data_IF_295005500691
#
_entry.id   IF_295005500691
#
_cell.length_a   1.000
_cell.length_b   1.000
_cell.length_c   1.000
_cell.angle_alpha   90.00
_cell.angle_beta   90.00
_cell.angle_gamma   90.00
#
_symmetry.space_group_name_H-M   'P 1'
#
loop_
_entity.id
_entity.type
_entity.pdbx_description
1 polymer ?
#
# COMPACT_ATOMS: atom_id res chain seq x y z
N UNK A 1 -2.70 -28.35 7.29
CA UNK A 1 -2.17 -27.60 8.43
C UNK A 1 -3.33 -27.53 9.44
N UNK A 2 -2.94 -27.65 10.05
CA UNK A 2 -4.34 -27.35 11.90
C UNK A 2 -3.65 -26.20 12.93
N UNK A 3 -2.89 -25.86 12.59
CA UNK A 3 -2.88 -24.53 13.70
C UNK A 3 -3.78 -23.83 13.71
N UNK A 4 -4.57 -23.26 15.00
CA UNK A 4 -5.90 -22.32 15.03
C UNK A 4 -4.93 -21.35 14.66
N UNK A 5 -6.30 -20.31 13.34
CA UNK A 5 -5.97 -18.96 13.29
C UNK A 5 -5.71 -18.17 14.57
N UNK A 6 -5.00 -17.06 14.38
CA UNK A 6 -4.48 -16.11 15.24
C UNK A 6 -5.52 -15.35 15.27
N UNK A 7 -6.13 -14.65 16.55
CA UNK A 7 -7.55 -13.84 16.56
C UNK A 7 -6.66 -12.13 15.49
N UNK A 8 -7.54 -11.82 15.31
CA UNK A 8 -7.37 -9.97 14.78
C UNK A 8 -6.43 -9.28 15.62
N UNK A 9 -7.10 -9.33 16.90
CA UNK A 9 -6.48 -8.35 17.86
C UNK A 9 -4.89 -8.64 18.48
N UNK A 10 -4.98 -10.14 18.00
CA UNK A 10 -3.13 -10.17 18.10
C UNK A 10 -2.49 -10.43 17.20
N UNK A 11 -2.83 -9.94 16.06
CA UNK A 11 -1.74 -9.70 15.10
C UNK A 11 -1.00 -8.60 14.98
N UNK A 12 0.09 -8.45 14.59
CA UNK A 12 0.88 -7.44 14.36
C UNK A 12 0.06 -6.48 13.75
N UNK A 13 0.69 -5.12 13.89
CA UNK A 13 -0.05 -3.74 13.00
C UNK A 13 0.39 -4.20 11.39
N UNK A 14 1.42 -5.09 11.15
CA UNK A 14 2.02 -4.86 9.42
C UNK A 14 0.92 -6.44 9.04
N UNK A 15 0.18 -7.13 10.12
CA UNK A 15 -0.39 -8.02 9.42
C UNK A 15 -2.17 -7.26 9.25
N UNK A 16 -2.56 -6.67 9.75
CA UNK A 16 -4.00 -5.74 10.34
C UNK A 16 -4.26 -4.97 8.99
N UNK A 17 -2.67 -4.03 8.95
CA UNK A 17 -3.04 -3.48 7.67
C UNK A 17 -3.16 -3.79 6.08
N UNK A 18 -2.41 -4.91 5.90
CA UNK A 18 -2.60 -5.94 4.51
C UNK A 18 -3.88 -6.58 4.54
N UNK A 19 -4.10 -6.93 5.73
CA UNK A 19 -5.75 -7.17 5.72
C UNK A 19 -6.84 -6.43 6.04
N UNK A 20 -6.57 -5.25 6.29
CA UNK A 20 -7.33 -3.88 5.91
C UNK A 20 -7.32 -3.45 4.49
N UNK A 21 -6.26 -3.38 4.07
CA UNK A 21 -6.39 -3.21 2.28
C UNK A 21 -6.82 -4.03 1.59
N UNK A 22 -6.95 -5.66 2.10
CA UNK A 22 -7.22 -6.53 1.06
C UNK A 22 -8.99 -6.43 1.38
N UNK A 23 -9.65 -6.11 2.56
CA UNK A 23 -10.96 -5.92 2.52
C UNK A 23 -11.30 -4.77 1.93
N UNK A 24 -10.41 -3.42 2.24
CA UNK A 24 -10.97 -2.04 0.98
C UNK A 24 -11.03 -2.79 -0.65
N UNK A 25 -9.99 -3.64 -0.97
CA UNK A 25 -9.79 -4.37 -2.03
C UNK A 25 -10.81 -5.00 -2.74
N UNK A 26 -11.04 -5.99 -1.92
CA UNK A 26 -12.52 -6.91 -1.64
C UNK A 26 -14.15 -5.95 -2.15
N UNK A 27 -14.07 -5.00 -1.43
CA UNK A 27 -15.19 -3.98 -1.73
C UNK A 27 -15.24 -3.16 -2.93
N UNK A 28 -13.82 -3.06 -3.39
CA UNK A 28 -13.55 -2.15 -4.56
C UNK A 28 -13.82 -2.90 -5.91
N UNK A 29 -13.45 -4.09 -5.73
CA UNK A 29 -13.43 -4.99 -6.82
C UNK A 29 -14.63 -5.13 -7.21
N UNK A 30 -15.31 -5.74 -5.89
CA UNK A 30 -17.18 -6.22 -6.41
C UNK A 30 -17.79 -4.92 -6.89
N UNK A 31 -17.76 -3.77 -6.40
CA UNK A 31 -18.05 -2.45 -7.15
C UNK A 31 -17.87 -2.37 -8.91
N UNK A 32 -16.33 -2.78 -8.94
CA UNK A 32 -15.81 -2.51 -10.07
C UNK A 32 -16.86 -3.66 -11.19
N UNK A 33 -16.61 -4.61 -10.57
CA UNK A 33 -17.33 -6.33 -11.47
C UNK A 33 -19.13 -6.06 -11.64
N UNK A 34 -19.81 -5.03 -10.59
CA UNK A 34 -20.43 -4.90 -10.85
C UNK A 34 -21.11 -3.97 -11.66
N UNK A 35 -20.27 -2.73 -11.73
CA UNK A 35 -20.39 -1.59 -12.80
C UNK A 35 -20.15 -2.22 -13.96
N UNK A 36 -19.44 -3.15 -14.72
CA UNK A 36 -18.90 -3.71 -15.68
C UNK A 36 -17.64 -3.39 -15.83
N UNK A 37 -16.86 -2.68 -15.02
CA UNK A 37 -15.70 -2.04 -15.29
C UNK A 37 -14.26 -3.15 -15.08
N UNK A 38 -14.25 -4.62 -15.51
CA UNK A 38 -13.16 -5.12 -15.34
C UNK A 38 -11.86 -4.42 -15.50
N UNK A 39 -11.73 -3.86 -16.40
CA UNK A 39 -10.34 -3.08 -16.31
C UNK A 39 -9.59 -2.43 -15.06
N UNK A 40 -10.82 -1.87 -14.35
CA UNK A 40 -10.36 -1.43 -12.97
C UNK A 40 -10.19 -2.51 -11.60
N UNK A 41 -11.31 -3.22 -11.88
CA UNK A 41 -11.24 -4.56 -10.69
C UNK A 41 -9.93 -5.09 -11.52
N UNK A 42 -9.15 -5.54 -12.52
CA UNK A 42 -7.82 -5.82 -12.64
C UNK A 42 -6.73 -4.89 -12.46
N UNK A 43 -7.15 -3.86 -12.58
CA UNK A 43 -5.97 -2.70 -12.01
C UNK A 43 -5.53 -2.62 -10.34
N UNK A 44 -6.97 -2.89 -9.88
CA UNK A 44 -6.71 -2.55 -8.26
C UNK A 44 -6.42 -4.19 -7.82
N UNK A 45 -6.43 -4.64 -8.04
CA UNK A 45 -5.79 -6.25 -7.89
C UNK A 45 -4.35 -6.46 -7.94
N UNK A 46 -3.43 -5.86 -9.32
CA UNK A 46 -2.69 -5.44 -9.77
C UNK A 46 -1.44 -4.82 -9.02
N UNK A 47 -1.96 -3.53 -8.10
CA UNK A 47 -1.78 -2.58 -7.56
C UNK A 47 -1.30 -3.06 -6.06
N UNK A 48 -2.84 -3.61 -5.73
CA UNK A 48 -2.74 -4.58 -4.40
C UNK A 48 -1.39 -5.75 -4.27
N UNK A 49 -1.04 -6.54 -5.50
CA UNK A 49 -0.45 -7.04 -5.45
C UNK A 49 1.02 -7.32 -5.31
N UNK A 50 1.37 -5.76 -6.47
CA UNK A 50 2.79 -5.56 -6.33
C UNK A 50 3.20 -4.90 -5.63
N UNK A 51 2.49 -3.23 -5.77
CA UNK A 51 2.94 -2.80 -4.60
C UNK A 51 2.65 -2.62 -3.15
N UNK A 52 1.72 -3.30 -2.41
CA UNK A 52 1.50 -3.67 -1.34
C UNK A 52 2.01 -4.68 -0.67
N UNK A 53 0.83 -5.71 -1.35
CA UNK A 53 1.64 -7.37 -0.83
C UNK A 53 3.10 -7.53 -0.96
N UNK A 54 3.65 -7.45 -2.28
CA UNK A 54 5.19 -8.27 -2.50
C UNK A 54 6.23 -7.43 -1.95
N UNK A 55 6.21 -5.93 -2.60
CA UNK A 55 6.98 -4.85 -2.50
C UNK A 55 7.22 -4.35 -0.93
N UNK A 56 5.83 -4.66 -0.70
CA UNK A 56 6.19 -4.03 1.03
C UNK A 56 5.66 -5.10 1.77
N UNK A 57 4.64 -5.84 2.01
CA UNK A 57 4.31 -6.57 3.46
C UNK A 57 5.48 -8.04 3.13
N UNK A 58 5.46 -8.71 1.90
CA UNK A 58 6.61 -9.74 2.10
C UNK A 58 8.05 -9.54 2.08
N UNK A 59 7.94 -8.11 1.57
CA UNK A 59 9.39 -7.61 1.98
C UNK A 59 10.10 -7.40 2.98
N UNK A 60 9.13 -6.61 3.89
CA UNK A 60 9.54 -6.14 5.17
C UNK A 60 9.35 -7.45 6.33
N UNK A 61 9.22 -8.16 5.86
CA UNK A 61 8.40 -9.20 6.68
C UNK A 61 9.36 -10.44 6.38
N UNK A 62 10.70 -10.59 5.64
CA UNK A 62 11.04 -11.53 4.86
C UNK A 62 11.57 -12.47 6.41
N UNK A 63 12.48 -11.52 6.93
CA UNK A 63 12.98 -12.06 8.54
C UNK A 63 12.17 -13.16 9.25
N UNK A 64 10.47 -12.40 9.64
CA UNK A 64 9.51 -13.52 10.40
C UNK A 64 9.46 -14.94 9.68
N UNK A 65 9.58 -14.58 8.04
CA UNK A 65 9.05 -15.92 7.21
C UNK A 65 10.40 -16.98 7.38
N UNK A 66 11.47 -16.17 7.59
CA UNK A 66 12.65 -17.30 7.30
C UNK A 66 13.70 -17.44 8.71
N UNK A 67 12.84 -17.11 10.10
CA UNK A 67 13.70 -17.60 10.98
C UNK A 67 13.14 -18.71 11.61
N UNK A 68 14.36 -19.15 12.24
CA UNK A 68 13.80 -20.91 12.67
C UNK A 68 12.67 -20.95 13.77
N UNK A 69 12.45 -21.90 14.13
CA UNK A 69 11.47 -22.36 14.89
C UNK A 69 9.82 -21.68 14.45
N UNK A 70 8.91 -21.94 14.75
CA UNK A 70 7.02 -21.71 14.90
C UNK A 70 6.55 -21.23 15.97
N UNK A 71 6.67 -19.72 15.76
CA UNK A 71 5.74 -18.55 16.87
C UNK A 71 4.62 -18.25 16.07
N UNK A 72 4.06 -17.69 17.19
CA UNK A 72 2.74 -16.51 16.85
C UNK A 72 2.99 -15.95 16.51
N UNK A 73 3.97 -15.26 16.11
CA UNK A 73 4.66 -14.00 15.12
C UNK A 73 4.68 -14.58 13.79
N UNK A 74 5.41 -15.46 13.50
CA UNK A 74 5.84 -16.52 12.12
C UNK A 74 4.10 -17.09 11.95
N UNK A 75 3.74 -17.67 12.76
CA UNK A 75 2.59 -18.27 12.04
C UNK A 75 1.39 -17.17 11.46
N UNK A 76 1.37 -15.63 12.06
CA UNK A 76 0.24 -14.51 12.12
C UNK A 76 0.88 -14.17 10.63
N UNK A 77 1.99 -14.12 10.31
CA UNK A 77 3.03 -13.37 8.99
C UNK A 77 2.40 -14.64 7.75
N UNK A 78 2.50 -16.18 7.99
CA UNK A 78 2.04 -16.80 7.27
C UNK A 78 0.49 -16.81 7.47
N UNK A 79 -0.66 -16.58 7.97
CA UNK A 79 -1.77 -17.04 7.81
C UNK A 79 -2.07 -15.71 7.14
N UNK A 80 -1.93 -14.82 7.30
CA UNK A 80 -1.55 -13.54 5.90
C UNK A 80 -1.71 -13.56 5.33
N UNK A 81 -0.12 -14.04 4.55
CA UNK A 81 -0.39 -14.00 3.46
C UNK A 81 -0.83 -15.37 2.68
N UNK A 82 -1.37 -16.20 3.40
CA UNK A 82 -2.41 -17.05 2.97
C UNK A 82 -3.53 -16.38 2.30
N UNK A 83 -4.17 -15.60 3.40
CA UNK A 83 -5.53 -15.41 3.20
C UNK A 83 -5.48 -14.14 2.39
N UNK A 84 -4.26 -13.35 1.80
CA UNK A 84 -4.19 -12.41 0.97
C UNK A 84 -3.90 -13.45 -0.70
N UNK A 85 -3.05 -14.31 -0.65
CA UNK A 85 -3.30 -15.31 -1.76
C UNK A 85 -4.00 -15.79 -2.28
N UNK A 86 -5.16 -16.09 -1.53
CA UNK A 86 -6.61 -17.36 -1.32
C UNK A 86 -7.49 -16.37 -1.92
N UNK A 87 -7.60 -14.87 -1.58
CA UNK A 87 -8.58 -13.89 -1.60
C UNK A 87 -8.24 -13.37 -3.23
N UNK A 88 -6.75 -13.02 -3.54
CA UNK A 88 -6.39 -12.68 -4.60
C UNK A 88 -6.57 -13.91 -6.13
N UNK A 89 -6.51 -14.53 -5.59
CA UNK A 89 -7.09 -16.28 -6.43
C UNK A 89 -8.15 -15.70 -6.92
N UNK A 90 -9.50 -15.59 -5.96
CA UNK A 90 -10.95 -15.63 -6.33
C UNK A 90 -11.05 -14.48 -6.63
N UNK A 91 -10.30 -13.32 -6.36
CA UNK A 91 -10.69 -12.05 -6.82
C UNK A 91 -10.46 -12.33 -8.32
N UNK A 92 -9.46 -12.80 -8.73
CA UNK A 92 -8.51 -12.75 -10.09
C UNK A 92 -9.48 -13.51 -11.20
N UNK A 93 -10.21 -14.34 -10.62
CA UNK A 93 -11.09 -15.85 -11.31
C UNK A 93 -11.84 -15.01 -12.18
N UNK A 94 -12.40 -14.25 -12.34
CA UNK A 94 -13.63 -13.65 -13.18
C UNK A 94 -12.52 -13.14 -14.36
N UNK A 95 -11.23 -12.56 -14.35
CA UNK A 95 -10.31 -12.57 -15.23
C UNK A 95 -9.48 -13.03 -15.82
N UNK A 96 -8.51 -13.64 -14.87
CA UNK A 96 -7.29 -14.84 -15.40
C UNK A 96 -8.05 -15.96 -14.77
N UNK A 97 -8.83 -16.99 -15.48
CA UNK A 97 -9.42 -17.89 -14.82
C UNK A 97 -8.55 -19.00 -14.99
N UNK A 98 -7.62 -19.36 -15.83
CA UNK A 98 -6.61 -20.04 -15.73
C UNK A 98 -5.62 -19.86 -14.62
N UNK A 99 -5.24 -19.01 -14.81
CA UNK A 99 -4.05 -18.92 -13.54
C UNK A 99 -3.90 -18.84 -12.34
N UNK A 100 -5.32 -18.20 -11.84
CA UNK A 100 -6.28 -18.01 -10.31
C UNK A 100 -7.02 -19.53 -9.92
N UNK A 101 -7.16 -20.72 -11.35
CA UNK A 101 -7.51 -21.75 -10.67
C UNK A 101 -6.07 -22.34 -10.06
N UNK A 102 -4.83 -22.64 -10.83
CA UNK A 102 -3.74 -22.88 -11.01
C UNK A 102 -3.45 -22.83 -9.50
N UNK A 103 -3.08 -21.73 -8.73
CA UNK A 103 -2.78 -20.40 -7.79
C UNK A 103 -3.35 -21.16 -6.30
N UNK A 104 -5.22 -21.29 -6.66
CA UNK A 104 -6.44 -21.84 -6.01
C UNK A 104 -5.79 -22.68 -5.28
N UNK A 105 -5.69 -24.22 -6.11
CA UNK A 105 -5.53 -25.64 -6.19
C UNK A 105 -4.17 -25.68 -5.48
N UNK A 106 -3.11 -24.85 -5.96
CA UNK A 106 -1.79 -25.31 -5.01
C UNK A 106 -1.87 -24.66 -3.82
N UNK A 107 -2.65 -23.94 -3.42
CA UNK A 107 -3.16 -23.43 -1.95
C UNK A 107 -4.02 -24.40 -1.04
N UNK A 108 -4.98 -24.74 -1.52
CA UNK A 108 -6.16 -25.91 -1.64
C UNK A 108 -4.85 -27.13 -1.07
N UNK A 109 -4.35 -27.72 -1.91
CA UNK A 109 -3.61 -28.73 -1.47
C UNK A 109 -2.64 -29.04 -0.91
N UNK A 110 -2.07 -27.30 -0.40
CA UNK A 110 -0.81 -27.57 1.13
C UNK A 110 -1.91 -27.35 2.10
N UNK A 111 -3.21 -27.01 2.65
CA UNK A 111 -3.70 -26.47 3.46
C UNK A 111 -4.85 -27.42 3.84
N UNK A 112 -5.84 -28.10 2.48
CA UNK A 112 -7.07 -28.79 2.98
C UNK A 112 -8.22 -27.99 3.39
N UNK A 113 -8.00 -26.06 3.28
CA UNK A 113 -8.86 -25.49 4.17
C UNK A 113 -10.34 -25.34 3.44
N UNK A 114 -10.70 -25.43 1.89
CA UNK A 114 -11.42 -25.81 0.89
C UNK A 114 -11.81 -27.16 0.72
N UNK A 115 -12.78 -26.99 0.72
CA UNK A 115 -13.57 -28.76 -0.13
C UNK A 115 -14.30 -28.59 -0.97
N UNK A 116 -13.48 -27.83 -2.25
CA UNK A 116 -13.56 -27.50 -3.68
C UNK A 116 -12.45 -28.10 -4.33
N UNK A 117 -12.90 -28.27 -5.57
CA UNK A 117 -11.20 -28.73 -6.66
C UNK A 117 -11.18 -27.63 -7.49
N UNK A 118 -11.74 -26.70 -7.75
CA UNK A 118 -11.96 -25.18 -8.14
C UNK A 118 -12.45 -24.17 -7.45
N UNK A 119 -11.19 -22.77 -7.96
CA UNK A 119 -11.60 -21.63 -7.68
C UNK A 119 -13.07 -21.10 -7.81
N UNK A 120 -13.56 -21.64 -9.43
CA UNK A 120 -15.02 -21.80 -9.98
C UNK A 120 -15.90 -21.98 -9.14
N UNK A 121 -15.45 -23.31 -8.22
CA UNK A 121 -16.38 -23.44 -7.18
C UNK A 121 -16.95 -22.36 -6.17
N UNK A 122 -15.55 -21.96 -5.83
CA UNK A 122 -15.94 -21.02 -4.48
C UNK A 122 -17.13 -19.73 -5.02
N UNK A 123 -16.62 -19.42 -3.54
CA UNK A 123 -17.81 -18.18 -2.97
C UNK A 123 -16.85 -16.96 -3.81
N UNK A 124 -17.52 -15.53 -4.12
CA UNK A 124 -16.54 -14.74 -4.20
C UNK A 124 -16.32 -14.65 -2.84
N UNK A 125 -15.22 -13.76 -2.38
CA UNK A 125 -14.89 -13.11 -1.32
C UNK A 125 -15.60 -12.04 -0.42
N UNK A 126 -15.97 -12.02 0.51
CA UNK A 126 -17.12 -11.09 1.44
C UNK A 126 -16.11 -10.30 1.96
N UNK A 127 -16.28 -9.08 2.01
CA UNK A 127 -15.82 -7.84 2.48
C UNK A 127 -16.42 -7.79 4.46
N UNK A 128 -14.69 -7.68 5.10
CA UNK A 128 -15.49 -7.24 6.53
C UNK A 128 -15.29 -6.39 7.11
N UNK A 129 -16.36 -5.13 6.97
CA UNK A 129 -15.90 -3.95 7.04
C UNK A 129 -15.04 -3.52 8.29
N UNK A 130 -15.40 -4.51 10.01
CA UNK A 130 -14.81 -4.38 10.86
C UNK A 130 -13.73 -4.07 10.96
N UNK A 131 -12.88 -4.46 9.85
CA UNK A 131 -11.55 -4.99 9.86
C UNK A 131 -10.78 -4.25 8.78
N UNK A 132 -11.49 -2.85 8.52
CA UNK A 132 -10.99 -1.71 7.25
C UNK A 132 -10.81 -0.56 8.21
N UNK A 133 -9.51 -0.44 8.80
CA UNK A 133 -8.80 0.66 9.41
C UNK A 133 -8.09 1.78 8.50
N UNK A 134 -9.19 2.63 7.87
CA UNK A 134 -8.75 3.71 6.82
C UNK A 134 -7.49 4.84 7.82
N UNK A 135 -7.19 5.07 8.95
CA UNK A 135 -6.51 5.24 9.87
C UNK A 135 -5.05 4.76 9.12
N UNK A 136 -5.07 3.44 9.71
CA UNK A 136 -4.09 2.29 9.40
C UNK A 136 -3.32 2.54 7.89
N UNK A 137 -4.60 2.61 6.60
CA UNK A 137 -4.07 2.49 5.28
C UNK A 137 -3.38 3.75 5.38
N UNK A 138 -3.71 5.00 5.62
CA UNK A 138 -2.97 6.50 5.49
C UNK A 138 -1.93 6.74 6.08
N UNK A 139 -1.88 5.83 7.27
CA UNK A 139 -0.52 6.03 7.61
C UNK A 139 0.45 5.11 6.97
N UNK A 140 0.34 4.02 6.76
CA UNK A 140 0.99 2.80 6.11
C UNK A 140 0.98 3.70 4.24
N UNK A 141 0.55 4.59 3.95
CA UNK A 141 0.50 4.82 2.55
C UNK A 141 1.17 6.27 2.89
N UNK A 142 1.07 6.94 3.83
CA UNK A 142 2.22 7.76 3.95
C UNK A 142 3.68 7.13 4.35
N UNK A 143 4.07 6.43 5.03
CA UNK A 143 5.45 5.48 5.11
C UNK A 143 5.96 5.29 3.37
N UNK A 144 5.27 4.64 2.78
CA UNK A 144 5.59 4.18 1.06
C UNK A 144 5.25 5.13 0.40
N UNK A 145 4.59 6.23 0.41
CA UNK A 145 5.10 7.58 -0.43
C UNK A 145 6.81 8.22 -0.13
N UNK A 146 6.72 9.01 1.55
CA UNK A 146 7.78 8.83 1.82
C UNK A 146 9.05 8.06 1.47
N UNK A 147 9.33 7.11 2.14
CA UNK A 147 10.38 6.06 1.50
C UNK A 147 10.47 5.75 0.14
N UNK A 148 9.61 6.06 -0.98
CA UNK A 148 9.51 6.37 -2.29
C UNK A 148 10.33 7.37 -2.49
N UNK A 149 9.85 8.78 -2.31
CA UNK A 149 10.64 9.92 -2.77
C UNK A 149 11.60 9.91 -1.89
N UNK A 150 12.27 9.39 -0.84
CA UNK A 150 13.78 9.28 -0.14
C UNK A 150 14.31 8.20 -1.12
N UNK A 151 13.85 7.24 -1.40
CA UNK A 151 14.77 6.28 -2.48
C UNK A 151 14.84 6.94 -3.72
N UNK A 152 14.13 7.33 -4.73
CA UNK A 152 13.98 8.56 -5.56
C UNK A 152 15.12 9.37 -5.47
N UNK A 153 15.19 9.79 -4.81
CA UNK A 153 16.30 10.82 -4.29
C UNK A 153 17.81 10.49 -4.26
N UNK A 154 17.91 9.55 -3.42
CA UNK A 154 18.99 8.92 -3.34
C UNK A 154 19.40 8.20 -4.45
N UNK A 155 18.86 8.15 -5.63
CA UNK A 155 18.54 7.28 -7.03
C UNK A 155 19.57 8.54 -7.71
N UNK A 156 18.77 9.80 -7.20
CA UNK A 156 18.92 10.82 -8.24
C UNK A 156 20.42 11.29 -7.93
N UNK A 157 21.17 11.33 -6.57
CA UNK A 157 22.37 12.04 -6.13
C UNK A 157 23.59 10.22 -5.79
N UNK A 158 23.19 9.51 -6.57
CA UNK A 158 23.80 8.12 -6.85
C UNK A 158 24.27 7.88 -5.31
N UNK A 159 23.50 8.00 -4.25
CA UNK A 159 23.79 7.44 -2.61
C UNK A 159 23.10 5.83 -2.61
N UNK A 160 23.70 5.02 -2.59
CA UNK A 160 23.26 3.64 -2.21
C UNK A 160 22.51 3.40 -1.07
N UNK A 161 21.05 2.79 -1.22
CA UNK A 161 20.78 2.30 0.00
C UNK A 161 21.73 1.89 1.02
N UNK A 162 22.58 1.00 1.05
CA UNK A 162 23.03 0.21 2.29
C UNK A 162 24.16 1.23 2.51
N UNK A 163 24.44 2.62 2.25
CA UNK A 163 24.81 4.14 3.01
C UNK A 163 23.81 4.49 3.34
N UNK A 164 24.25 4.31 5.28
CA UNK A 164 23.59 5.00 5.89
C UNK A 164 23.69 6.51 5.97
N UNK A 165 22.35 7.33 5.94
CA UNK A 165 22.54 8.76 6.40
C UNK A 165 22.13 9.45 7.75
N UNK A 166 22.69 10.41 8.11
CA UNK A 166 22.55 10.86 9.23
C UNK A 166 20.50 11.19 9.81
N UNK A 167 20.24 11.98 8.81
CA UNK A 167 19.03 12.39 8.87
C UNK A 167 18.49 12.51 7.75
N UNK A 168 16.39 12.67 7.91
CA UNK A 168 15.94 12.34 6.82
C UNK A 168 14.91 14.00 7.93
N UNK A 169 14.63 15.19 7.04
CA UNK A 169 14.26 16.52 7.16
C UNK A 169 12.79 16.19 6.56
N UNK A 170 11.79 15.96 6.97
CA UNK A 170 10.30 15.63 6.11
C UNK A 170 9.63 17.06 6.54
N UNK A 171 9.59 17.56 5.38
CA UNK A 171 7.87 18.81 5.80
C UNK A 171 6.63 17.97 6.41
N UNK A 172 6.05 19.26 7.65
CA UNK A 172 4.88 18.77 7.72
C UNK A 172 4.07 19.98 7.45
N UNK A 173 2.61 19.63 6.91
CA UNK A 173 1.51 20.58 6.94
C UNK A 173 0.59 21.41 7.97
N UNK A 174 0.42 20.66 9.13
CA UNK A 174 0.08 20.14 9.64
C UNK A 174 0.10 19.26 10.79
N UNK A 175 -0.56 19.37 12.20
CA UNK A 175 0.18 18.49 13.59
C UNK A 175 -0.62 16.97 13.29
N UNK A 176 -1.76 16.96 12.53
CA UNK A 176 -2.15 15.52 12.24
C UNK A 176 -1.11 14.51 11.25
N UNK A 177 -1.02 15.19 10.44
CA UNK A 177 0.46 14.48 9.08
C UNK A 177 1.40 14.23 10.24
N UNK A 178 1.95 15.30 11.07
CA UNK A 178 3.11 14.83 11.58
C UNK A 178 3.24 13.80 12.83
N UNK A 179 1.99 13.40 13.23
CA UNK A 179 1.70 12.38 14.03
C UNK A 179 0.90 11.08 13.79
N UNK A 180 0.63 11.05 12.42
CA UNK A 180 0.68 10.23 11.41
C UNK A 180 2.26 9.49 11.13
N UNK A 181 2.95 10.53 10.67
CA UNK A 181 4.66 9.97 10.59
C UNK A 181 5.31 9.63 11.33
N UNK A 182 5.00 9.87 12.67
CA UNK A 182 5.91 9.65 13.83
C UNK A 182 5.83 8.53 14.28
N UNK A 183 4.32 7.82 13.84
CA UNK A 183 3.88 6.89 14.67
C UNK A 183 4.22 5.21 13.21
N UNK A 184 4.83 5.91 12.10
CA UNK A 184 5.24 5.04 11.04
C UNK A 184 7.06 5.34 11.30
N UNK A 185 7.50 6.01 11.88
CA UNK A 185 8.60 7.10 11.31
C UNK A 185 9.81 5.44 11.62
N UNK A 186 10.32 4.67 12.57
CA UNK A 186 10.85 3.20 12.37
C UNK A 186 10.89 2.49 11.35
N UNK A 187 9.80 2.28 10.90
CA UNK A 187 9.53 1.48 9.44
C UNK A 187 9.86 2.49 7.93
N UNK A 188 9.46 3.80 7.50
CA UNK A 188 10.76 4.86 7.10
C UNK A 188 11.98 4.59 7.35
N UNK A 189 12.20 4.94 8.50
CA UNK A 189 13.84 4.77 8.85
C UNK A 189 14.64 3.50 8.69
N UNK A 190 14.19 2.42 9.21
CA UNK A 190 14.74 1.01 8.33
C UNK A 190 14.46 0.90 6.70
N UNK A 191 13.52 1.53 6.26
CA UNK A 191 13.36 1.33 4.23
C UNK A 191 14.34 2.11 4.00
N UNK A 192 14.67 3.33 4.41
CA UNK A 192 15.31 4.12 3.73
C UNK A 192 17.11 4.17 4.14
N UNK A 193 17.31 3.62 5.48
CA UNK A 193 18.84 3.39 5.96
C UNK A 193 18.79 4.85 6.13
N UNK A 194 18.48 5.45 7.03
CA UNK A 194 18.32 6.67 7.68
C UNK A 194 18.45 6.51 9.04
N UNK A 195 19.41 7.62 10.16
CA UNK A 195 19.77 6.89 11.29
C UNK A 195 17.98 7.56 12.25
N UNK A 196 18.01 9.37 11.54
CA UNK A 196 17.00 9.99 12.42
C UNK A 196 16.26 10.78 11.77
N UNK A 197 14.72 11.07 11.71
CA UNK A 197 14.32 12.08 10.90
C UNK A 197 13.55 13.22 11.97
N UNK A 198 13.70 14.52 11.82
CA UNK A 198 13.43 15.61 11.76
C UNK A 198 12.08 16.45 11.60
N UNK A 199 11.35 16.89 11.96
CA UNK A 199 10.08 17.94 11.05
C UNK A 199 10.88 18.92 10.82
N UNK A 200 10.05 19.78 10.08
CA UNK A 200 10.59 20.69 9.28
C UNK A 200 8.86 21.70 9.33
N UNK A 201 8.92 22.72 10.37
CA UNK A 201 7.17 22.84 10.27
C UNK A 201 7.09 24.52 9.53
N UNK A 202 9.08 25.45 9.24
CA UNK A 202 8.96 26.37 8.41
C UNK A 202 9.47 26.06 7.24
N UNK A 203 9.38 25.26 5.92
CA UNK A 203 9.56 25.67 4.73
C UNK A 203 10.29 26.89 3.93
N UNK A 204 9.85 28.02 4.94
CA UNK A 204 10.64 29.22 4.18
C UNK A 204 12.11 29.06 4.19
N UNK A 205 12.86 29.12 2.74
CA UNK A 205 13.79 28.79 2.63
C UNK A 205 14.82 27.58 2.14
N UNK A 206 13.67 26.55 2.50
CA UNK A 206 13.77 25.21 1.83
C UNK A 206 12.84 24.84 0.67
N UNK A 207 11.82 24.91 0.82
CA UNK A 207 10.76 24.73 -0.33
C UNK A 207 10.55 25.92 -1.12
N UNK A 208 10.55 25.87 -2.06
CA UNK A 208 9.77 26.62 -3.11
C UNK A 208 8.72 26.37 -3.22
N UNK A 209 7.59 26.46 -3.04
CA UNK A 209 5.74 26.25 -3.62
C UNK A 209 5.64 26.80 -4.53
N UNK A 210 5.74 25.82 -5.58
CA UNK A 210 5.35 26.29 -7.52
C UNK A 210 3.63 25.64 -7.19
N UNK A 211 3.01 26.56 -7.75
CA UNK A 211 1.23 26.04 -8.07
C UNK A 211 1.80 26.15 -9.53
N UNK A 212 1.38 24.87 -9.76
CA UNK A 212 1.24 24.03 -11.40
C UNK A 212 -1.06 24.71 -12.16
N UNK A 213 -0.72 24.84 -12.67
CA UNK A 213 -2.56 25.04 -13.08
C UNK A 213 -2.80 23.30 -13.55
N UNK A 214 -3.98 22.95 -12.79
CA UNK A 214 -4.44 21.82 -13.41
C UNK A 214 -5.36 22.29 -14.76
N UNK A 215 -4.36 21.70 -15.70
CA UNK A 215 -5.09 21.63 -17.21
C UNK A 215 -6.30 20.92 -17.55
N UNK A 216 -6.38 20.09 -16.64
CA UNK A 216 -7.67 18.84 -16.87
C UNK A 216 -9.20 19.66 -16.53
N UNK A 217 -9.09 20.54 -14.83
CA UNK A 217 -9.64 21.14 -14.37
C UNK A 217 -10.39 22.42 -14.99
N UNK A 218 -8.91 22.73 -15.64
CA UNK A 218 -9.43 24.68 -16.11
C UNK A 218 -9.54 24.67 -17.22
N UNK A 219 -8.75 23.59 -18.19
CA UNK A 219 -9.31 23.95 -19.81
C UNK A 219 -10.72 23.95 -20.17
N UNK A 220 -11.39 23.22 -19.35
CA UNK A 220 -12.70 23.06 -20.30
C UNK A 220 -13.30 24.47 -19.79
N UNK A 221 -13.21 24.98 -18.96
CA UNK A 221 -13.74 26.70 -18.56
C UNK A 221 -12.89 27.72 -19.00
N UNK A 222 -11.28 27.43 -19.20
CA UNK A 222 -10.84 28.65 -19.79
C UNK A 222 -10.11 28.30 -20.82
N UNK A 223 -10.01 27.61 -21.86
CA UNK A 223 -9.17 27.26 -22.72
C UNK A 223 -8.59 28.08 -23.70
N UNK A 224 -9.34 29.39 -23.86
CA UNK A 224 -8.95 29.95 -24.76
C UNK A 224 -7.52 31.33 -24.19
N UNK A 225 -7.91 31.81 -23.10
CA UNK A 225 -6.57 31.94 -21.76
C UNK A 225 -5.92 31.23 -21.20
N UNK A 226 -6.01 30.01 -21.42
CA UNK A 226 -5.17 29.12 -20.34
C UNK A 226 -3.73 29.41 -20.41
N UNK A 227 -2.94 29.84 -21.44
CA UNK A 227 -1.68 30.31 -21.69
C UNK A 227 -1.58 31.75 -20.68
N UNK A 228 -1.94 32.35 -21.05
CA UNK A 228 -2.56 34.30 -19.72
C UNK A 228 -2.39 33.46 -18.43
N UNK A 229 -3.89 32.60 -18.64
CA UNK A 229 -3.60 32.03 -16.68
C UNK A 229 -2.40 31.55 -16.12
N UNK A 230 -1.66 30.48 -17.16
CA UNK A 230 -0.68 30.05 -16.97
C UNK A 230 0.62 30.40 -16.43
N UNK A 231 0.50 31.52 -17.20
CA UNK A 231 1.87 32.75 -17.15
C UNK A 231 1.69 33.62 -15.77
N UNK A 232 0.34 33.91 -15.79
CA UNK A 232 0.28 34.58 -14.09
C UNK A 232 0.25 33.97 -13.30
N UNK A 233 -0.43 32.75 -12.80
CA UNK A 233 -0.01 31.56 -11.70
C UNK A 233 1.21 31.60 -11.91
N UNK A 234 2.15 31.27 -12.60
CA UNK A 234 3.59 31.52 -12.39
C UNK A 234 4.19 32.32 -12.13
N UNK A 235 4.30 33.69 -12.14
CA UNK A 235 4.16 34.61 -11.34
C UNK A 235 3.71 35.65 -10.26
N UNK A 236 2.84 34.77 -9.19
CA UNK A 236 2.57 34.82 -8.23
C UNK A 236 3.74 34.38 -7.38
N UNK A 237 3.72 35.42 -6.41
CA UNK A 237 5.11 35.38 -5.58
C UNK A 237 4.08 34.81 -3.92
N UNK A 238 4.53 33.96 -3.44
CA UNK A 238 4.44 33.36 -1.87
C UNK A 238 4.38 34.71 -1.05
N UNK A 239 3.31 35.05 -0.95
CA UNK A 239 2.66 36.02 0.08
C UNK A 239 1.24 35.60 0.20
#
# INVERSE_FOLDING_TARGET
YSQPDIEWNKRPEIDRWILSLLNSLIKDVDNYLDNYEPTRAGRAISDFVNDHLSNWYVRLNRKRFWQGGLTDDKLSAYQTLYTCLETVAKLMAPIAPFYADQLFCDLIAATGRENVYSVHLSNFPVCHEEQIDKNLEERMQMAQTISSMVLALRRKVNIKVRQPLHVLMVPVLDEHQKESIEAVKSLILSEVNVKDMKFVDNTAGILVKRIKPDFKKLGPRYGKIMKALAAAIQQMSQE
#
